data_IF_882823918139
#
_entry.id   IF_882823918139
#
_cell.length_a   1.000
_cell.length_b   1.000
_cell.length_c   1.000
_cell.angle_alpha   90.00
_cell.angle_beta   90.00
_cell.angle_gamma   90.00
#
_symmetry.space_group_name_H-M   'P 1'
#
loop_
_entity.id
_entity.type
_entity.pdbx_description
1 polymer ?
#
# COMPACT_ATOMS: atom_id res chain seq x y z
N UNK A 1 -2.33 -3.96 -25.36
CA UNK A 1 -1.29 -2.60 -24.59
C UNK A 1 -1.52 -2.69 -23.36
N UNK A 2 -2.87 -3.33 -23.09
CA UNK A 2 -3.05 -2.66 -21.93
C UNK A 2 -2.91 -3.53 -20.67
N UNK A 3 -2.57 -5.04 -21.47
CA UNK A 3 -1.78 -6.41 -20.10
C UNK A 3 -0.68 -5.78 -19.32
N UNK A 4 0.29 -5.23 -20.59
CA UNK A 4 1.66 -4.63 -20.27
C UNK A 4 1.97 -3.56 -19.13
N UNK A 5 0.47 -2.62 -19.18
CA UNK A 5 -0.10 -1.70 -18.13
C UNK A 5 -0.43 -1.89 -17.26
N UNK A 6 -1.43 -2.66 -17.17
CA UNK A 6 -1.79 -3.47 -16.23
C UNK A 6 -0.61 -4.08 -15.08
N UNK A 7 -0.17 -4.88 -15.79
CA UNK A 7 1.38 -5.61 -15.15
C UNK A 7 2.64 -4.71 -14.54
N UNK A 8 2.91 -3.45 -15.26
CA UNK A 8 3.90 -2.45 -15.06
C UNK A 8 3.27 -1.80 -13.44
N UNK A 9 2.13 -1.13 -14.01
CA UNK A 9 1.10 -1.10 -12.57
C UNK A 9 1.19 -1.28 -10.96
N UNK A 10 1.07 -2.56 -11.38
CA UNK A 10 0.52 -3.79 -10.53
C UNK A 10 2.30 -3.74 -9.71
N UNK A 11 3.22 -4.47 -10.70
CA UNK A 11 4.56 -4.23 -10.06
C UNK A 11 5.12 -3.24 -9.20
N UNK A 12 4.91 -2.19 -9.96
CA UNK A 12 4.85 -0.31 -9.85
C UNK A 12 4.45 -0.08 -7.62
N UNK A 13 3.31 -0.42 -7.81
CA UNK A 13 2.08 -0.69 -6.65
C UNK A 13 3.16 -1.12 -5.05
N UNK A 14 3.13 -2.83 -5.92
CA UNK A 14 3.65 -3.37 -4.82
C UNK A 14 4.72 -3.26 -4.31
N UNK A 15 6.28 -2.84 -5.23
CA UNK A 15 7.44 -2.45 -4.81
C UNK A 15 7.15 -1.35 -3.52
N UNK A 16 6.63 -0.21 -4.47
CA UNK A 16 5.80 1.19 -3.26
C UNK A 16 5.58 0.72 -1.92
N UNK A 17 4.31 -0.34 -1.75
CA UNK A 17 4.36 -0.75 -0.93
C UNK A 17 4.78 -1.31 0.15
N UNK A 18 6.09 -2.16 -0.53
CA UNK A 18 6.74 -3.13 -0.01
C UNK A 18 7.96 -2.52 0.65
N UNK A 19 8.38 -1.58 -0.09
CA UNK A 19 9.58 -0.42 0.35
C UNK A 19 9.06 0.64 1.79
N UNK A 20 7.27 1.22 1.60
CA UNK A 20 7.22 2.06 2.60
C UNK A 20 6.91 1.39 3.47
N UNK A 21 6.47 -0.45 3.33
CA UNK A 21 6.44 -1.23 5.18
C UNK A 21 8.02 -0.98 5.55
N UNK A 22 8.73 -1.47 4.70
CA UNK A 22 10.39 -1.56 5.03
C UNK A 22 11.01 -0.45 6.17
N UNK A 23 10.41 0.52 5.03
CA UNK A 23 10.93 2.15 5.66
C UNK A 23 10.47 2.54 7.38
N UNK A 24 8.99 2.05 7.21
CA UNK A 24 8.28 1.73 8.24
C UNK A 24 8.38 1.16 9.65
N UNK A 25 9.09 0.10 9.53
CA UNK A 25 9.81 -1.25 10.34
C UNK A 25 10.71 -0.88 10.70
N UNK A 26 11.59 -0.17 9.81
CA UNK A 26 13.10 0.01 9.76
C UNK A 26 13.00 1.00 10.79
N UNK A 27 12.72 2.47 10.63
CA UNK A 27 12.34 3.43 11.76
C UNK A 27 11.70 3.35 12.84
N UNK A 28 10.73 2.13 12.73
CA UNK A 28 10.06 1.95 14.13
C UNK A 28 10.71 1.25 15.02
N UNK A 29 11.82 0.34 14.51
CA UNK A 29 12.70 -0.44 15.37
C UNK A 29 14.10 -0.19 15.65
N UNK A 30 14.67 1.12 14.60
CA UNK A 30 15.45 1.85 14.74
C UNK A 30 16.93 0.42 14.55
N UNK A 31 16.23 -0.15 13.24
CA UNK A 31 17.13 -1.03 12.52
C UNK A 31 18.24 -0.15 11.92
N UNK A 32 19.70 -0.93 11.80
CA UNK A 32 20.87 -0.55 11.58
C UNK A 32 21.10 0.62 12.07
N UNK A 33 20.82 0.30 13.42
CA UNK A 33 21.68 1.56 14.20
C UNK A 33 21.30 2.55 13.95
N UNK A 34 20.18 3.71 13.28
CA UNK A 34 19.19 4.63 13.31
C UNK A 34 18.34 5.00 14.43
N UNK A 35 18.15 6.17 14.39
CA UNK A 35 17.27 6.92 15.66
C UNK A 35 15.57 6.06 15.28
N UNK A 36 14.70 6.28 16.13
CA UNK A 36 13.52 5.66 16.14
C UNK A 36 13.00 6.80 15.83
N UNK A 37 12.34 6.49 14.91
CA UNK A 37 11.28 7.15 14.03
C UNK A 37 9.93 7.02 13.28
N UNK A 38 8.92 6.79 14.28
CA UNK A 38 7.56 6.45 14.17
C UNK A 38 6.77 7.21 12.76
N UNK A 39 7.44 8.05 12.61
CA UNK A 39 6.67 8.89 11.45
C UNK A 39 6.86 8.68 10.15
N UNK A 40 8.20 7.49 9.87
CA UNK A 40 8.29 6.84 8.63
C UNK A 40 7.25 5.74 8.36
N UNK A 41 5.96 5.83 9.14
CA UNK A 41 5.16 4.93 8.55
C UNK A 41 4.09 5.75 7.69
N UNK A 42 4.42 7.08 7.46
CA UNK A 42 3.74 8.31 6.60
C UNK A 42 3.72 8.06 4.95
N UNK A 43 4.63 7.45 4.55
CA UNK A 43 4.80 6.58 3.36
C UNK A 43 3.98 5.41 2.84
N UNK A 44 3.17 4.70 3.71
CA UNK A 44 1.64 4.09 3.92
C UNK A 44 0.26 5.27 2.87
N UNK A 45 0.14 6.35 4.01
CA UNK A 45 -0.73 6.81 3.89
C UNK A 45 -0.90 7.41 2.40
N UNK A 46 -0.07 7.63 0.92
CA UNK A 46 -0.38 8.34 -0.06
C UNK A 46 -0.76 7.20 -1.10
N UNK A 47 -0.05 5.97 -0.48
CA UNK A 47 -0.20 4.10 -1.07
C UNK A 47 -1.61 4.01 -0.94
N UNK A 48 -2.31 4.37 0.39
CA UNK A 48 -3.66 4.24 0.90
C UNK A 48 -4.58 4.69 0.56
N UNK A 49 -4.74 5.90 -0.48
CA UNK A 49 -5.74 6.75 -0.70
C UNK A 49 -6.79 6.16 -1.60
N UNK A 50 -7.61 6.54 -1.16
CA UNK A 50 -8.84 7.20 -0.62
C UNK A 50 -8.76 6.54 0.67
N UNK A 51 -8.81 4.78 1.30
CA UNK A 51 -9.22 4.47 1.95
C UNK A 51 -8.49 5.00 3.03
N UNK A 52 -7.74 5.28 3.23
CA UNK A 52 -6.76 6.14 4.31
C UNK A 52 -7.57 7.12 4.95
N UNK A 53 -8.39 7.91 4.44
CA UNK A 53 -9.27 8.83 4.71
C UNK A 53 -10.40 8.50 5.45
N UNK A 54 -11.20 7.87 5.07
CA UNK A 54 -12.35 6.99 5.21
C UNK A 54 -12.31 6.22 6.86
N UNK A 55 -10.83 5.85 7.20
CA UNK A 55 -10.31 5.13 8.12
C UNK A 55 -10.35 6.32 9.43
N UNK A 56 -9.81 7.81 9.30
CA UNK A 56 -9.45 8.83 10.09
C UNK A 56 -10.57 9.10 11.34
N UNK A 57 -11.73 7.95 11.25
CA UNK A 57 -12.66 8.30 12.45
C UNK A 57 -12.79 6.86 13.39
N UNK A 58 -12.10 5.64 12.72
CA UNK A 58 -11.81 4.33 13.12
C UNK A 58 -11.03 4.13 14.56
N UNK A 59 -11.23 3.83 15.60
CA UNK A 59 -10.91 4.75 17.02
C UNK A 59 -9.20 4.01 17.30
N UNK A 60 -8.65 4.53 18.18
CA UNK A 60 -7.08 4.69 17.92
C UNK A 60 -6.05 3.73 18.11
N UNK A 61 -7.11 2.53 18.40
CA UNK A 61 -6.37 0.63 18.60
C UNK A 61 -5.93 0.37 17.58
N UNK A 62 -6.98 0.12 16.92
CA UNK A 62 -7.00 -0.54 15.34
C UNK A 62 -6.67 0.16 14.03
N UNK A 63 -7.03 1.23 14.31
CA UNK A 63 -6.53 2.39 13.23
C UNK A 63 -5.14 2.05 12.76
N UNK A 64 -3.85 1.71 12.86
CA UNK A 64 -2.82 1.73 12.41
C UNK A 64 -2.15 0.63 11.74
N UNK A 65 -2.66 -0.42 12.13
CA UNK A 65 -2.94 -1.63 10.88
C UNK A 65 -4.06 -1.34 10.08
N UNK A 66 -5.38 -1.02 10.25
CA UNK A 66 -6.19 -0.75 9.16
C UNK A 66 -5.28 -0.28 8.38
N UNK A 67 -5.00 1.22 8.50
CA UNK A 67 -4.03 1.74 7.45
C UNK A 67 -2.73 1.37 6.89
N UNK A 68 -2.28 0.12 7.52
CA UNK A 68 -1.20 -0.18 7.03
C UNK A 68 -1.54 -1.25 6.16
N UNK A 69 -2.95 -1.70 6.14
CA UNK A 69 -3.65 -2.39 5.00
C UNK A 69 -4.10 -1.76 3.60
N UNK A 70 -4.16 -0.33 4.26
CA UNK A 70 -5.34 0.33 2.96
C UNK A 70 -4.70 -0.05 1.18
N UNK A 71 -3.43 0.02 1.56
CA UNK A 71 -2.88 -0.37 0.16
C UNK A 71 -3.28 -1.72 -0.55
N UNK A 72 -3.55 -2.87 0.07
CA UNK A 72 -4.02 -3.94 -0.06
C UNK A 72 -5.34 -4.04 -1.17
N UNK A 73 -6.18 -2.99 -0.36
CA UNK A 73 -7.33 -2.57 -1.08
C UNK A 73 -6.93 -2.04 -2.73
N UNK A 74 -5.92 -0.96 -2.99
CA UNK A 74 -5.43 -1.04 -4.43
C UNK A 74 -4.83 -2.24 -4.87
N UNK A 75 -4.47 -2.70 -4.72
CA UNK A 75 -3.41 -4.24 -5.57
C UNK A 75 -4.49 -4.94 -5.46
N UNK A 76 -5.78 -5.33 -4.72
CA UNK A 76 -6.85 -5.71 -5.04
C UNK A 76 -7.77 -5.94 -6.18
N UNK A 77 -8.15 -4.27 -5.87
CA UNK A 77 -9.08 -4.00 -7.29
C UNK A 77 -8.32 -3.76 -8.59
N UNK A 78 -6.92 -3.33 -8.85
CA UNK A 78 -6.29 -3.20 -9.56
C UNK A 78 -6.13 -4.94 -10.51
N UNK A 79 -6.17 -5.78 -9.56
CA UNK A 79 -5.73 -7.38 -9.74
C UNK A 79 -7.31 -7.78 -10.69
N UNK A 80 -8.34 -7.35 -9.97
CA UNK A 80 -9.74 -7.59 -10.35
C UNK A 80 -9.63 -6.97 -11.87
N UNK A 81 -9.85 -5.51 -12.04
CA UNK A 81 -9.55 -5.07 -13.33
C UNK A 81 -8.84 -5.68 -13.82
N UNK A 82 -7.50 -5.95 -13.54
CA UNK A 82 -6.91 -6.56 -14.84
C UNK A 82 -6.92 -7.78 -15.24
N UNK A 83 -7.82 -8.70 -14.41
CA UNK A 83 -8.24 -10.21 -14.53
C UNK A 83 -9.46 -9.94 -15.54
N UNK A 84 -10.29 -9.22 -15.40
CA UNK A 84 -11.95 -8.86 -16.04
C UNK A 84 -11.34 -8.48 -16.94
N UNK A 85 -10.51 -7.69 -17.33
CA UNK A 85 -10.21 -6.99 -18.93
C UNK A 85 -9.55 -8.08 -19.72
N UNK A 86 -8.74 -9.19 -19.08
CA UNK A 86 -8.21 -10.06 -19.90
C UNK A 86 -8.93 -11.66 -20.39
N UNK A 87 -9.85 -11.39 -19.49
CA UNK A 87 -11.68 -12.25 -20.04
C UNK A 87 -12.13 -12.00 -21.27
N UNK A 88 -11.97 -10.51 -21.06
CA UNK A 88 -12.97 -9.79 -22.26
C UNK A 88 -12.76 -9.62 -24.12
N UNK A 89 -10.89 -10.22 -23.71
CA UNK A 89 -10.18 -10.33 -25.01
C UNK A 89 -10.09 -11.30 -25.81
N UNK A 90 -10.56 -12.04 -25.14
CA UNK A 90 -10.87 -13.55 -25.49
C UNK A 90 -11.86 -13.60 -26.26
#
# INVERSE_FOLDING_TARGET
>A
MGHRICRTLMIVLILLYLAALAIGLIGTYGWFGQDRDPLSWVFILPLGLPWVLMLDGAGDTAAPVLVALTPLLNIAILWGLCHFMKGRSA
#
